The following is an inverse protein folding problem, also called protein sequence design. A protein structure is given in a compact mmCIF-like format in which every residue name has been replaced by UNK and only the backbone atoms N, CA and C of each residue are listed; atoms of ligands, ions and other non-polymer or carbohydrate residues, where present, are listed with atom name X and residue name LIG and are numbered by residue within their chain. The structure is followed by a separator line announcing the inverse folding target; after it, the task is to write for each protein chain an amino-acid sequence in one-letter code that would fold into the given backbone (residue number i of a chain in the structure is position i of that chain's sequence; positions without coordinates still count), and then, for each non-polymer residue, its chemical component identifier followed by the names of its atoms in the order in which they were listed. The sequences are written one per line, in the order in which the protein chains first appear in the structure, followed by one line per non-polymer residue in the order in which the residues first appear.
data_IF_111702282083
#
_entry.id   IF_111702282083
#
_cell.length_a   1.000
_cell.length_b   1.000
_cell.length_c   1.000
_cell.angle_alpha   90.00
_cell.angle_beta   90.00
_cell.angle_gamma   90.00
#
_symmetry.space_group_name_H-M   'P 1'
#
loop_
_entity.id
_entity.type
_entity.pdbx_description
1 polymer ?
#
# COMPACT_ATOMS: atom_id res chain seq x y z
N UNK A 1 -14.48 7.99 -34.46
CA UNK A 1 -15.50 6.91 -33.25
C UNK A 1 -14.82 5.69 -33.33
N UNK A 2 -14.29 4.87 -32.59
CA UNK A 2 -14.79 4.53 -31.66
C UNK A 2 -14.01 3.49 -30.39
N UNK A 3 -14.05 4.09 -28.92
CA UNK A 3 -12.53 3.83 -28.06
C UNK A 3 -12.30 2.45 -27.29
N UNK A 4 -12.38 1.81 -28.81
CA UNK A 4 -12.71 -0.21 -28.36
C UNK A 4 -11.24 -0.35 -28.20
N UNK A 5 -10.69 -0.38 -26.50
CA UNK A 5 -9.74 -0.90 -26.02
C UNK A 5 -9.03 -0.76 -24.58
N UNK A 6 -9.96 -0.55 -23.40
CA UNK A 6 -9.85 -0.64 -22.11
C UNK A 6 -10.93 -1.57 -21.13
N UNK A 7 -11.75 -2.24 -22.23
CA UNK A 7 -12.58 -2.84 -20.99
C UNK A 7 -11.97 -4.24 -20.10
N UNK A 8 -10.62 -4.58 -20.66
CA UNK A 8 -10.40 -6.17 -20.31
C UNK A 8 -9.68 -5.79 -18.82
N UNK A 9 -8.80 -4.97 -19.39
CA UNK A 9 -8.30 -4.43 -17.51
C UNK A 9 -8.96 -3.95 -16.87
N UNK A 10 -10.28 -3.54 -16.63
CA UNK A 10 -11.11 -2.68 -15.56
C UNK A 10 -12.08 -3.70 -14.82
N UNK A 11 -12.12 -4.95 -15.46
CA UNK A 11 -13.08 -5.90 -14.99
C UNK A 11 -12.25 -6.71 -14.10
N UNK A 12 -10.85 -7.59 -14.56
CA UNK A 12 -9.76 -7.66 -13.66
C UNK A 12 -9.78 -7.02 -12.57
N UNK A 13 -9.15 -5.73 -12.63
CA UNK A 13 -8.77 -4.98 -11.53
C UNK A 13 -10.18 -5.38 -10.49
N UNK A 14 -11.23 -4.58 -10.47
CA UNK A 14 -12.40 -4.37 -10.04
C UNK A 14 -12.90 -6.20 -9.09
N UNK A 15 -12.30 -7.22 -9.56
CA UNK A 15 -12.10 -8.67 -8.90
C UNK A 15 -11.38 -8.76 -7.92
N UNK A 16 -9.97 -8.00 -7.99
CA UNK A 16 -9.23 -8.25 -7.21
C UNK A 16 -9.35 -7.26 -6.13
N UNK A 17 -9.95 -5.83 -6.68
CA UNK A 17 -10.54 -4.71 -5.62
C UNK A 17 -11.98 -5.01 -5.32
N UNK A 18 -12.32 -6.31 -5.32
CA UNK A 18 -14.14 -6.55 -4.74
C UNK A 18 -13.29 -7.58 -3.26
N UNK A 19 -12.81 -8.01 -2.87
CA UNK A 19 -12.31 -8.84 -1.84
C UNK A 19 -12.23 -7.78 -0.60
N UNK A 20 -12.99 -8.28 0.26
CA UNK A 20 -12.50 -7.54 1.56
C UNK A 20 -11.80 -7.76 3.02
N UNK A 21 -10.43 -7.03 2.94
CA UNK A 21 -9.60 -7.35 3.80
C UNK A 21 -8.40 -6.09 4.00
N UNK A 22 -7.17 -6.46 3.73
CA UNK A 22 -5.87 -6.08 3.43
C UNK A 22 -4.73 -6.72 2.90
N UNK A 23 -3.82 -5.89 2.47
CA UNK A 23 -2.34 -6.67 2.34
C UNK A 23 -1.31 -5.96 3.30
N UNK A 24 0.20 -6.45 3.39
CA UNK A 24 1.01 -6.16 3.20
C UNK A 24 1.47 -5.41 2.14
N UNK A 25 2.51 -4.55 2.81
CA UNK A 25 3.08 -3.26 1.47
C UNK A 25 3.50 -3.46 0.80
N UNK A 26 4.42 -5.08 0.91
CA UNK A 26 5.07 -5.78 -0.10
C UNK A 26 3.91 -6.55 -1.34
N UNK A 27 2.96 -7.23 -0.60
CA UNK A 27 1.73 -7.66 -1.56
C UNK A 27 1.11 -6.72 -2.60
N UNK A 28 0.52 -5.30 -1.52
CA UNK A 28 0.01 -4.52 -2.34
C UNK A 28 0.66 -3.57 -3.33
N UNK A 29 2.35 -3.94 -3.34
CA UNK A 29 2.78 -3.37 -4.51
C UNK A 29 2.90 -4.61 -5.44
N UNK A 30 2.49 -5.56 -5.36
CA UNK A 30 2.53 -6.55 -6.33
C UNK A 30 1.39 -6.38 -7.19
N UNK A 31 0.41 -6.17 -6.64
CA UNK A 31 -0.72 -5.80 -7.40
C UNK A 31 -1.24 -4.72 -7.93
N UNK A 32 -0.57 -3.57 -7.38
CA UNK A 32 -0.27 -2.07 -7.90
C UNK A 32 0.47 -2.30 -9.32
N UNK A 33 1.56 -2.75 -8.76
CA UNK A 33 2.50 -3.22 -10.35
C UNK A 33 2.26 -4.03 -11.44
N UNK A 34 1.12 -4.50 -11.61
CA UNK A 34 0.40 -5.93 -12.16
C UNK A 34 -0.68 -5.18 -13.37
N UNK A 35 -1.32 -3.80 -12.43
CA UNK A 35 -2.20 -3.00 -12.73
C UNK A 35 -1.39 -1.79 -13.52
N UNK A 36 -0.04 -1.76 -13.92
CA UNK A 36 0.49 -0.85 -14.43
C UNK A 36 0.95 0.24 -13.97
N UNK A 37 1.42 0.29 -12.11
CA UNK A 37 1.47 1.48 -11.57
C UNK A 37 3.68 0.99 -11.42
N UNK A 38 4.16 2.35 -11.56
CA UNK A 38 5.53 1.62 -11.78
C UNK A 38 5.84 1.86 -10.17
N UNK A 39 5.76 0.69 -9.51
CA UNK A 39 6.09 0.39 -8.35
C UNK A 39 6.69 -0.85 -7.84
N UNK A 40 7.22 -1.17 -6.45
CA UNK A 40 8.04 -2.46 -6.38
C UNK A 40 7.72 -2.13 -4.76
N UNK A 41 7.76 -3.55 -3.72
CA UNK A 41 7.90 -3.73 -2.24
C UNK A 41 8.87 -2.71 -1.84
N UNK A 42 10.09 -2.37 -2.03
CA UNK A 42 10.67 -1.15 -1.47
C UNK A 42 10.30 0.27 -1.90
N UNK A 43 10.02 0.25 -3.22
CA UNK A 43 9.45 1.69 -3.83
C UNK A 43 8.14 1.96 -3.41
N UNK A 44 7.19 1.22 -3.05
CA UNK A 44 6.12 1.39 -2.12
C UNK A 44 6.31 1.78 -0.96
N UNK A 45 7.06 1.93 0.01
CA UNK A 45 7.19 2.29 0.97
C UNK A 45 7.61 4.34 1.03
N UNK A 46 8.99 4.45 0.35
CA UNK A 46 9.19 5.32 -0.51
C UNK A 46 7.95 6.42 -0.83
N UNK A 47 7.29 6.02 -1.65
CA UNK A 47 6.08 6.71 -2.53
C UNK A 47 5.33 6.85 -1.10
N UNK A 48 5.09 6.24 -0.95
CA UNK A 48 3.70 6.44 0.75
C UNK A 48 4.09 7.56 1.28
N UNK A 49 5.77 7.52 2.17
CA UNK A 49 6.21 8.62 2.40
C UNK A 49 5.97 9.71 2.08
N UNK A 50 6.41 10.00 0.17
CA UNK A 50 6.22 11.06 0.01
C UNK A 50 5.10 11.60 -0.57
N UNK A 51 3.83 10.74 -0.17
CA UNK A 51 2.77 11.13 -0.33
C UNK A 51 1.46 11.40 0.99
N UNK A 52 2.82 11.37 2.22
CA UNK A 52 2.50 11.35 3.26
C UNK A 52 1.53 10.41 4.09
N UNK A 53 1.54 9.09 4.42
CA UNK A 53 0.63 7.92 4.21
C UNK A 53 0.84 7.23 5.29
N UNK A 54 2.44 7.36 5.23
CA UNK A 54 3.20 6.47 5.92
C UNK A 54 4.48 7.69 6.36
N UNK A 55 5.22 7.74 7.92
CA UNK A 55 6.01 8.00 8.73
C UNK A 55 7.16 6.82 9.19
N UNK A 56 8.57 7.01 9.38
CA UNK A 56 9.41 6.55 10.33
C UNK A 56 9.06 7.12 12.11
N UNK A 57 8.78 6.25 12.66
CA UNK A 57 9.05 6.43 13.96
C UNK A 57 9.91 6.76 14.45
N UNK A 58 10.38 7.19 15.86
CA UNK A 58 11.68 7.45 16.44
C UNK A 58 12.66 5.90 16.90
N UNK A 59 11.77 5.06 16.40
CA UNK A 59 12.50 3.65 16.33
C UNK A 59 12.87 3.21 15.10
N UNK A 60 12.93 3.94 14.08
CA UNK A 60 12.86 4.01 12.67
C UNK A 60 12.15 2.89 12.28
N UNK A 61 10.96 2.45 12.22
CA UNK A 61 9.97 1.34 11.89
C UNK A 61 8.98 2.43 11.05
N UNK A 62 8.50 1.51 10.30
CA UNK A 62 7.50 2.17 9.15
C UNK A 62 5.75 2.13 10.03
N UNK A 63 5.24 3.26 10.19
CA UNK A 63 3.79 3.75 10.94
C UNK A 63 3.12 4.23 10.22
N UNK A 64 1.79 3.98 9.78
CA UNK A 64 0.54 4.79 9.12
C UNK A 64 0.45 6.10 10.26
N UNK A 65 0.02 6.88 9.20
CA UNK A 65 -0.99 8.20 10.05
C UNK A 65 -2.32 8.13 10.63
N UNK A 66 -2.73 8.36 11.31
CA UNK A 66 -3.84 7.97 11.89
C UNK A 66 -5.03 8.72 11.05
N UNK A 67 -4.71 9.27 10.68
CA UNK A 67 -5.79 9.90 9.32
C UNK A 67 -5.62 9.15 8.59
N UNK A 68 -5.20 8.36 8.05
CA UNK A 68 -4.95 7.29 6.68
C UNK A 68 -5.53 6.25 7.36
N UNK A 69 -5.78 5.72 8.44
CA UNK A 69 -5.85 4.50 9.16
C UNK A 69 -7.94 4.93 9.57
N UNK A 70 -7.97 6.07 9.81
CA UNK A 70 -9.43 6.75 10.13
C UNK A 70 -10.62 6.73 8.76
N UNK A 71 -9.40 7.09 7.50
CA UNK A 71 -9.88 7.12 5.87
C UNK A 71 -10.22 5.59 5.61
N UNK A 72 -9.87 4.71 6.38
CA UNK A 72 -10.23 3.22 5.80
C UNK A 72 -8.92 3.02 4.65
N UNK A 73 -7.62 3.81 4.49
CA UNK A 73 -6.83 3.44 3.52
C UNK A 73 -5.32 2.48 3.94
N UNK A 74 -5.32 2.78 4.95
CA UNK A 74 -4.29 1.92 5.78
C UNK A 74 -4.68 1.22 6.62
N UNK A 75 -4.71 0.04 7.32
CA UNK A 75 -4.78 -0.51 8.30
C UNK A 75 -3.09 -1.01 8.87
N UNK A 76 -3.24 -1.35 10.99
CA UNK A 76 -2.30 -1.70 11.31
C UNK A 76 -2.51 -2.80 12.11
N UNK A 77 -1.48 -3.86 11.87
CA UNK A 77 -1.19 -5.30 12.44
C UNK A 77 -0.61 -5.53 13.33
N UNK A 78 -1.23 -5.70 14.43
CA UNK A 78 -0.22 -5.70 15.81
C UNK A 78 0.48 -6.60 15.15
N UNK A 79 2.19 -6.80 16.53
CA UNK A 79 3.25 -7.65 16.14
C UNK A 79 3.79 -7.73 17.50
N UNK A 80 4.30 -8.77 17.51
CA UNK A 80 5.16 -8.86 19.04
C UNK A 80 6.48 -10.31 18.66
N UNK A 81 7.32 -10.40 19.54
CA UNK A 81 8.32 -11.23 19.54
C UNK A 81 8.55 -11.49 20.56
N UNK A 82 9.30 -12.88 21.39
CA UNK A 82 9.72 -13.35 22.38
C UNK A 82 11.08 -12.48 22.40
N UNK A 83 11.93 -11.84 23.78
CA UNK A 83 13.24 -11.42 23.94
C UNK A 83 13.49 -13.06 24.24
N UNK A 84 15.05 -12.95 22.96
CA UNK A 84 15.58 -13.69 22.98
C UNK A 84 16.47 -14.64 24.26
N UNK A 85 16.84 -13.60 25.45
CA UNK A 85 17.44 -13.97 26.61
C UNK A 85 16.59 -14.15 27.71
N UNK A 86 15.90 -13.85 27.72
CA UNK A 86 14.59 -13.80 28.64
C UNK A 86 13.25 -14.53 28.64
N UNK A 87 13.05 -14.71 26.97
CA UNK A 87 10.97 -15.24 26.69
C UNK A 87 10.53 -14.51 27.22
N UNK A 88 10.24 -13.09 27.36
CA UNK A 88 9.40 -12.48 27.71
C UNK A 88 8.65 -11.46 26.17
N UNK A 89 6.69 -11.42 26.58
CA UNK A 89 6.62 -11.18 25.82
C UNK A 89 6.60 -9.64 25.29
N UNK A 90 7.59 -8.89 23.93
CA UNK A 90 7.64 -7.69 23.12
C UNK A 90 6.82 -7.48 22.55
N UNK A 91 6.30 -6.07 22.54
CA UNK A 91 5.42 -5.60 21.46
C UNK A 91 6.41 -4.83 20.91
N UNK A 92 6.22 -5.15 19.46
CA UNK A 92 6.50 -4.76 18.03
C UNK A 92 5.97 -3.44 17.73
N UNK A 93 6.77 -2.45 16.49
CA UNK A 93 5.96 -1.44 16.16
C UNK A 93 4.71 -2.27 14.82
N UNK A 94 3.56 -2.34 15.38
CA UNK A 94 2.42 -2.69 14.64
C UNK A 94 2.88 -2.73 12.60
N UNK A 95 2.63 -3.24 12.28
CA UNK A 95 2.69 -3.81 10.68
C UNK A 95 1.85 -2.97 10.22
N UNK A 96 2.38 -2.14 9.10
CA UNK A 96 1.68 -1.38 8.11
C UNK A 96 1.12 -2.35 6.94
N UNK A 97 -0.41 -1.98 6.74
CA UNK A 97 -1.07 -2.83 5.63
C UNK A 97 -2.02 -1.72 5.02
N UNK A 98 -1.93 -2.46 3.70
CA UNK A 98 -3.03 -1.42 2.83
C UNK A 98 -4.13 -1.97 2.30
N UNK A 99 -5.12 -1.75 3.20
CA UNK A 99 -6.77 -1.90 2.59
C UNK A 99 -7.26 -1.77 0.67
N UNK A 100 -7.94 -3.04 0.64
CA UNK A 100 -8.67 -3.04 -0.71
C UNK A 100 -8.91 -1.05 -1.21
N UNK A 101 -9.39 -0.95 -0.22
CA UNK A 101 -9.54 0.60 -0.86
C UNK A 101 -8.39 1.57 -0.89
N UNK A 102 -7.45 1.54 0.22
CA UNK A 102 -6.42 2.51 0.07
C UNK A 102 -5.51 1.61 -1.37
N UNK A 103 -5.33 0.38 -1.83
CA UNK A 103 -4.99 0.11 -2.97
C UNK A 103 -5.67 0.62 -4.19
N UNK A 104 -6.69 0.80 -4.48
CA UNK A 104 -7.33 1.70 -5.19
C UNK A 104 -7.21 2.99 -5.55
N UNK A 105 -6.78 3.19 -4.49
CA UNK A 105 -6.37 4.91 -4.48
C UNK A 105 -5.22 5.38 -4.36
N UNK A 106 -4.30 4.02 -4.10
CA UNK A 106 -3.06 4.34 -4.29
C UNK A 106 -2.92 3.97 -5.92
N UNK A 107 -3.84 3.11 -6.13
CA UNK A 107 -3.61 3.26 -8.19
C UNK A 107 -3.76 4.72 -9.14
N UNK A 108 -4.74 4.83 -8.63
CA UNK A 108 -5.28 6.29 -9.32
C UNK A 108 -4.33 7.40 -8.91
N UNK A 109 -3.56 7.67 -7.85
CA UNK A 109 -3.12 8.85 -7.75
C UNK A 109 -1.13 8.08 -8.17
N UNK A 110 -0.79 7.28 -8.05
CA UNK A 110 0.49 7.10 -8.43
C UNK A 110 0.50 6.72 -9.93
N UNK A 111 -0.61 6.16 -10.70
CA UNK A 111 -0.50 6.32 -12.04
C UNK A 111 -0.62 7.67 -12.64
N UNK A 112 -0.94 8.44 -12.55
CA UNK A 112 -0.98 10.22 -12.56
C UNK A 112 0.13 10.52 -12.58
N UNK A 113 1.20 9.80 -11.84
CA UNK A 113 2.38 10.81 -11.58
C UNK A 113 3.39 9.62 -12.46
N UNK A 114 3.33 8.52 -12.98
CA UNK A 114 3.61 7.94 -13.94
C UNK A 114 3.60 8.38 -15.26
N UNK A 115 2.40 8.77 -15.36
CA UNK A 115 2.12 9.28 -17.08
C UNK A 115 3.11 10.73 -16.93
N UNK A 116 2.79 11.71 -16.69
CA UNK A 116 3.80 13.05 -15.96
C UNK A 116 5.44 13.07 -16.48
N UNK A 117 5.33 11.82 -15.71
CA UNK A 117 7.01 11.40 -15.79
C UNK A 117 7.45 10.89 -17.20
N UNK A 118 6.63 10.42 -17.65
CA UNK A 118 6.88 9.39 -19.22
C UNK A 118 6.96 10.51 -20.23
N UNK A 119 6.45 11.79 -19.88
CA UNK A 119 6.47 12.96 -21.12
C UNK A 119 7.14 13.75 -20.82
N UNK A 120 8.06 14.13 -20.13
CA UNK A 120 8.85 15.29 -19.51
C UNK A 120 10.31 14.85 -19.97
#
# INVERSE_FOLDING_TARGET
MENVRLAPRAGAWDAIVSAAGDYSVGDAAKILSRAGVPTGPQRLFAQLEGIRWVYRGGDGKWRAYAERVEKGYLAEKAQFHHHPATGDLVLDAPQVRGTVKGVDRLRQRLHVGALTAVTA
#
